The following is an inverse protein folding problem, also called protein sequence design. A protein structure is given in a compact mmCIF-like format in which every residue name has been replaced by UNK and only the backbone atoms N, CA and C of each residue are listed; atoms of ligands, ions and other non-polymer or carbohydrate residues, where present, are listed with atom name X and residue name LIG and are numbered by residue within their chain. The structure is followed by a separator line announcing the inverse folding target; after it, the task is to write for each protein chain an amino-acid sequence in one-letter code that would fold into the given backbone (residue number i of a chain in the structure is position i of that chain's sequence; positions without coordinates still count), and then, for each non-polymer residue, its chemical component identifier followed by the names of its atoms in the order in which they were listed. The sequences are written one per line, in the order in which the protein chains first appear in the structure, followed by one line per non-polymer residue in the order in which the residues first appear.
data_IF_011607319202
#
_entry.id   IF_011607319202
#
_cell.length_a   1.000
_cell.length_b   1.000
_cell.length_c   1.000
_cell.angle_alpha   90.00
_cell.angle_beta   90.00
_cell.angle_gamma   90.00
#
_symmetry.space_group_name_H-M   'P 1'
#
loop_
_entity.id
_entity.type
_entity.pdbx_description
1 polymer ?
#
# COMPACT_ATOMS: atom_id res chain seq x y z
N UNK A 1 1.51 8.42 18.21
CA UNK A 1 2.58 8.92 18.17
C UNK A 1 3.47 7.69 16.28
N UNK A 2 4.55 8.04 16.36
CA UNK A 2 5.58 7.83 15.47
C UNK A 2 6.21 5.97 15.83
N UNK A 3 5.33 5.05 15.44
CA UNK A 3 5.99 3.64 15.19
C UNK A 3 7.33 2.88 14.58
N UNK A 4 7.40 3.50 13.47
CA UNK A 4 9.05 2.65 12.79
C UNK A 4 9.13 4.36 12.16
N UNK A 5 9.91 3.98 11.46
CA UNK A 5 10.96 4.62 10.70
C UNK A 5 12.43 3.78 9.62
N UNK A 6 12.16 4.29 8.34
CA UNK A 6 13.82 3.73 7.37
C UNK A 6 13.86 5.33 7.13
N UNK A 7 15.03 5.25 7.03
CA UNK A 7 15.80 6.34 6.39
C UNK A 7 16.76 5.80 5.12
N UNK A 8 16.99 6.83 3.95
CA UNK A 8 18.22 6.81 2.91
C UNK A 8 18.62 7.92 3.37
N UNK A 9 19.77 8.40 3.93
CA UNK A 9 19.95 9.76 4.28
C UNK A 9 20.32 10.27 3.01
N UNK A 10 19.62 11.93 3.01
CA UNK A 10 19.71 12.55 2.32
C UNK A 10 18.90 12.26 0.40
N UNK A 11 18.32 11.29 0.60
CA UNK A 11 17.37 11.21 -0.47
C UNK A 11 16.25 10.65 0.05
N UNK A 12 15.64 9.74 0.75
CA UNK A 12 13.81 9.50 1.32
C UNK A 12 13.95 9.25 2.63
N UNK A 13 13.19 9.13 3.17
CA UNK A 13 12.86 8.73 4.69
C UNK A 13 11.05 7.95 4.64
N UNK A 14 10.66 7.53 5.12
CA UNK A 14 9.79 6.25 5.15
C UNK A 14 9.60 7.05 6.78
N UNK A 15 8.29 7.14 7.39
CA UNK A 15 7.75 7.35 8.80
C UNK A 15 6.29 6.87 8.72
N UNK A 16 6.13 5.91 10.01
CA UNK A 16 4.93 5.25 9.88
C UNK A 16 3.87 6.18 11.61
N UNK A 17 2.92 6.22 11.76
CA UNK A 17 2.63 7.01 12.68
C UNK A 17 0.88 6.51 12.87
N UNK A 18 0.86 6.27 14.53
CA UNK A 18 -0.57 5.72 14.73
C UNK A 18 -1.21 6.82 15.86
N UNK A 19 -2.26 6.71 15.86
CA UNK A 19 -3.02 7.16 17.73
C UNK A 19 -3.59 6.19 18.05
N UNK A 20 -3.93 6.28 19.50
CA UNK A 20 -4.46 4.76 20.05
C UNK A 20 -6.25 6.13 19.90
N UNK A 21 -5.71 7.14 20.28
CA UNK A 21 -7.42 8.06 20.34
C UNK A 21 -7.95 7.92 18.51
N UNK A 22 -9.24 7.78 18.54
CA UNK A 22 -9.81 7.59 17.08
C UNK A 22 -10.41 9.00 16.47
N UNK A 23 -10.16 9.74 17.45
CA UNK A 23 -10.62 11.01 16.97
C UNK A 23 -9.26 12.19 16.25
N UNK A 24 -8.42 11.55 16.59
CA UNK A 24 -6.86 12.19 15.84
C UNK A 24 -6.32 11.71 14.57
N UNK A 25 -6.45 11.96 13.33
CA UNK A 25 -5.45 11.92 12.03
C UNK A 25 -4.00 12.07 13.03
N UNK A 26 -3.00 10.96 13.28
CA UNK A 26 -2.07 10.70 13.56
C UNK A 26 -1.45 11.17 12.21
N UNK A 27 -1.62 11.27 11.04
CA UNK A 27 -0.99 11.83 9.48
C UNK A 27 -0.79 13.02 10.28
N UNK A 28 -2.18 13.39 9.70
CA UNK A 28 -2.58 15.07 9.64
C UNK A 28 -1.81 15.84 11.04
N UNK A 29 -1.68 15.28 12.23
CA UNK A 29 -0.93 15.49 13.55
C UNK A 29 0.77 15.51 13.01
N UNK A 30 0.93 15.09 12.22
CA UNK A 30 2.94 15.10 11.63
C UNK A 30 2.94 15.67 10.70
N UNK A 31 1.98 15.68 9.86
CA UNK A 31 2.03 17.09 8.19
C UNK A 31 2.05 18.43 8.90
N UNK A 32 0.71 18.90 9.47
CA UNK A 32 0.56 20.12 9.79
C UNK A 32 -0.65 20.59 8.58
N UNK A 33 -0.91 21.73 8.71
CA UNK A 33 -1.97 22.35 7.52
C UNK A 33 -1.05 22.74 6.82
N UNK A 34 -1.44 22.14 5.31
CA UNK A 34 -1.11 21.96 3.93
C UNK A 34 0.49 21.33 4.12
N UNK A 35 0.85 20.55 4.52
CA UNK A 35 2.46 19.85 4.92
C UNK A 35 3.77 20.99 5.62
N UNK A 36 2.94 22.00 6.20
CA UNK A 36 4.24 23.27 6.81
C UNK A 36 4.90 22.67 7.82
N UNK A 37 4.67 21.72 8.30
CA UNK A 37 5.58 20.99 9.47
C UNK A 37 6.09 19.74 9.21
N UNK A 38 6.21 19.30 8.35
CA UNK A 38 6.55 17.95 7.33
C UNK A 38 7.86 18.70 6.70
N UNK A 39 7.38 19.88 5.53
CA UNK A 39 8.00 20.44 5.09
C UNK A 39 9.45 21.28 5.68
N UNK A 40 9.33 21.94 6.70
CA UNK A 40 10.41 22.35 7.72
C UNK A 40 11.01 21.29 8.08
N UNK A 41 10.88 19.93 8.46
CA UNK A 41 12.02 19.19 8.29
C UNK A 41 12.44 18.86 7.35
N UNK A 42 11.66 18.61 5.85
CA UNK A 42 12.36 18.39 4.89
C UNK A 42 13.54 19.58 4.52
N UNK A 43 13.27 20.77 4.68
CA UNK A 43 14.36 21.90 4.37
C UNK A 43 15.30 21.86 5.57
N UNK A 44 15.41 21.73 6.93
CA UNK A 44 16.47 21.15 7.48
C UNK A 44 17.32 20.26 7.54
N UNK A 45 16.73 18.86 6.65
CA UNK A 45 17.36 17.99 6.24
C UNK A 45 18.19 17.84 4.83
N UNK A 46 18.27 19.20 4.46
CA UNK A 46 18.85 19.48 2.60
C UNK A 46 17.69 18.74 1.97
N UNK A 47 16.85 19.40 2.04
CA UNK A 47 15.97 18.72 0.72
C UNK A 47 15.31 16.76 0.57
N UNK A 48 15.67 16.21 1.83
CA UNK A 48 15.40 15.11 1.93
C UNK A 48 14.01 14.67 2.28
N UNK A 49 13.60 13.64 1.27
CA UNK A 49 11.71 13.58 1.01
C UNK A 49 11.48 12.91 2.21
N UNK A 50 10.30 13.22 3.03
CA UNK A 50 9.88 12.24 4.22
C UNK A 50 8.15 12.10 3.36
N UNK A 51 8.26 10.50 3.34
CA UNK A 51 6.66 10.50 3.71
C UNK A 51 6.31 9.41 5.08
N UNK A 52 4.99 10.47 5.04
CA UNK A 52 4.26 9.84 6.65
C UNK A 52 3.55 9.00 5.97
N UNK A 53 3.04 8.00 7.03
CA UNK A 53 2.04 7.24 6.42
C UNK A 53 1.52 6.19 8.18
N UNK A 54 0.16 5.96 7.96
CA UNK A 54 -0.74 5.53 8.72
C UNK A 54 0.04 4.18 9.09
N UNK A 55 0.34 3.69 10.49
CA UNK A 55 -0.07 2.31 10.58
C UNK A 55 -1.10 2.03 11.19
N UNK A 56 -0.84 0.18 10.54
CA UNK A 56 -2.30 -0.25 10.95
C UNK A 56 -1.32 -1.50 11.08
N UNK A 57 -2.51 -2.25 12.32
CA UNK A 57 -1.96 -3.90 12.63
C UNK A 57 -2.54 -4.70 11.46
N UNK A 58 -3.78 -4.02 10.25
CA UNK A 58 -3.66 -5.36 9.28
C UNK A 58 -2.53 -5.38 8.10
N UNK A 59 -1.60 -5.79 7.83
CA UNK A 59 -0.54 -6.36 6.67
C UNK A 59 -0.71 -5.44 5.36
N UNK A 60 -2.25 -6.24 4.82
CA UNK A 60 -2.84 -5.74 4.00
C UNK A 60 -3.04 -4.19 4.06
N UNK A 61 -3.37 -3.33 4.87
CA UNK A 61 -4.02 -1.76 5.33
C UNK A 61 -2.32 -1.07 5.27
N UNK A 62 -1.53 -1.63 6.34
CA UNK A 62 0.19 -1.45 6.31
C UNK A 62 0.33 -1.03 5.04
N UNK A 63 0.73 -2.50 4.67
CA UNK A 63 1.63 -2.05 3.16
C UNK A 63 0.86 -1.44 2.16
N UNK A 64 -0.35 -1.35 2.30
CA UNK A 64 -0.73 0.00 0.80
C UNK A 64 -0.83 1.03 1.36
N UNK A 65 -0.66 1.30 2.82
CA UNK A 65 -0.37 3.00 3.25
C UNK A 65 1.70 3.02 2.97
N UNK A 66 2.09 1.60 2.95
CA UNK A 66 3.33 2.07 3.27
C UNK A 66 3.68 2.32 1.42
N UNK A 67 3.20 1.93 0.57
CA UNK A 67 3.50 2.37 -0.57
C UNK A 67 3.16 3.69 -1.52
N UNK A 68 2.41 4.48 -0.75
CA UNK A 68 2.07 5.82 -0.76
C UNK A 68 3.24 6.11 -0.98
N UNK A 69 3.55 7.90 -2.51
CA UNK A 69 2.46 8.28 -3.18
C UNK A 69 1.55 7.01 -4.12
N UNK A 70 2.04 6.09 -4.14
CA UNK A 70 1.54 5.25 -5.61
C UNK A 70 0.12 4.32 -4.91
N UNK A 71 -1.12 4.73 -5.88
CA UNK A 71 -2.48 4.14 -5.55
C UNK A 71 -1.92 2.66 -5.96
N UNK A 72 -2.61 1.78 -5.27
CA UNK A 72 -2.57 0.56 -4.85
C UNK A 72 -3.94 0.02 -5.10
N UNK A 73 -4.09 -1.09 -5.91
CA UNK A 73 -5.69 -1.52 -6.52
C UNK A 73 -5.97 -2.83 -5.18
N UNK A 74 -4.85 -3.59 -5.20
CA UNK A 74 -5.02 -4.87 -4.53
C UNK A 74 -3.79 -5.25 -3.81
N UNK A 75 -3.88 -5.95 -2.61
CA UNK A 75 -2.93 -6.50 -1.92
C UNK A 75 -3.46 -7.84 -1.58
N UNK A 76 -2.57 -8.84 -1.73
CA UNK A 76 -2.74 -10.26 -1.40
C UNK A 76 -1.53 -10.58 -0.66
N UNK A 77 -1.73 -11.05 0.53
CA UNK A 77 -1.04 -11.08 2.07
C UNK A 77 -1.03 -13.16 1.74
N UNK A 78 0.64 -12.88 1.74
CA UNK A 78 0.80 -14.38 2.20
C UNK A 78 1.52 -14.45 3.48
N UNK A 79 0.99 -15.11 4.51
CA UNK A 79 1.29 -14.83 5.91
C UNK A 79 2.09 -16.09 5.89
N UNK A 80 2.55 -17.35 5.34
CA UNK A 80 3.31 -18.31 5.67
C UNK A 80 4.69 -18.11 4.98
N UNK A 81 4.53 -16.94 4.32
CA UNK A 81 6.26 -16.97 3.40
C UNK A 81 6.42 -15.03 3.66
N UNK A 82 5.53 -14.67 5.00
CA UNK A 82 5.79 -12.93 5.33
C UNK A 82 5.73 -12.09 4.02
N UNK A 83 4.97 -12.58 2.76
CA UNK A 83 5.21 -12.25 0.97
C UNK A 83 4.04 -11.58 1.08
N UNK A 84 3.69 -10.21 0.18
CA UNK A 84 2.47 -9.61 -0.38
C UNK A 84 2.70 -9.30 -1.75
N UNK A 85 1.82 -9.77 -2.98
CA UNK A 85 1.55 -9.07 -4.00
C UNK A 85 1.24 -7.74 -4.47
N UNK A 86 1.33 -7.10 -4.51
CA UNK A 86 0.52 -5.61 -4.84
C UNK A 86 0.01 -5.40 -6.13
N UNK A 87 -0.88 -5.59 -6.44
CA UNK A 87 -1.08 -4.94 -7.90
C UNK A 87 -1.36 -3.43 -7.64
N UNK A 88 -1.37 -2.46 -8.93
CA UNK A 88 -0.96 -0.97 -9.14
C UNK A 88 -1.56 -1.08 -10.43
N UNK A 89 -1.90 0.33 -10.42
CA UNK A 89 -2.48 0.57 -12.39
C UNK A 89 -0.77 0.94 -12.78
N UNK A 90 -1.02 0.57 -14.39
CA UNK A 90 0.04 0.20 -15.35
C UNK A 90 0.77 1.59 -15.76
N UNK A 91 0.54 2.69 -15.60
CA UNK A 91 0.56 3.79 -15.77
C UNK A 91 1.27 4.46 -13.94
N UNK A 92 1.79 3.88 -12.65
CA UNK A 92 2.45 3.64 -11.52
C UNK A 92 3.12 2.69 -11.01
N UNK A 93 3.33 1.81 -12.31
CA UNK A 93 4.38 0.85 -11.55
C UNK A 93 5.51 1.08 -11.30
N UNK A 94 6.13 2.25 -12.30
CA UNK A 94 7.60 2.95 -12.26
C UNK A 94 7.77 3.77 -10.71
N UNK A 95 6.31 4.10 -10.44
CA UNK A 95 6.08 5.19 -9.60
C UNK A 95 6.55 4.12 -7.84
N UNK A 96 5.45 3.11 -8.02
CA UNK A 96 5.61 2.45 -7.02
C UNK A 96 6.71 1.60 -6.47
N UNK A 97 7.46 1.05 -8.02
CA UNK A 97 8.81 0.95 -7.59
C UNK A 97 9.58 2.21 -7.04
N UNK A 98 9.98 3.20 -7.54
CA UNK A 98 10.32 4.41 -7.14
C UNK A 98 11.75 4.44 -8.03
N UNK A 99 12.46 5.54 -8.22
CA UNK A 99 13.98 5.44 -8.29
C UNK A 99 15.05 4.38 -7.94
N UNK A 100 15.52 3.66 -8.58
CA UNK A 100 16.69 2.21 -8.22
C UNK A 100 15.46 1.43 -7.05
N UNK A 101 14.07 1.50 -7.25
CA UNK A 101 13.56 0.46 -6.46
C UNK A 101 13.39 0.85 -5.03
N UNK A 102 13.72 2.48 -4.61
CA UNK A 102 13.76 2.97 -2.85
C UNK A 102 12.45 3.32 -3.03
N UNK A 103 11.08 3.01 -3.46
CA UNK A 103 10.14 3.16 -2.36
C UNK A 103 9.43 1.84 -1.93
N UNK A 104 9.82 0.65 -2.95
CA UNK A 104 9.33 -0.74 -2.75
C UNK A 104 10.51 -1.11 -1.45
N UNK A 105 11.53 -0.68 -1.45
CA UNK A 105 12.53 -0.96 -0.64
C UNK A 105 12.27 -0.55 0.68
N UNK A 106 12.02 0.69 1.01
CA UNK A 106 11.87 1.42 2.19
C UNK A 106 10.53 1.12 2.71
N UNK A 107 9.28 1.00 1.72
CA UNK A 107 8.00 0.60 2.11
C UNK A 107 8.66 -0.84 2.92
N UNK A 108 9.05 -2.18 2.25
CA UNK A 108 9.25 -3.50 2.45
C UNK A 108 9.64 -3.65 4.10
N UNK A 109 11.18 -2.37 4.29
CA UNK A 109 11.50 -2.21 5.00
C UNK A 109 10.98 -2.20 6.10
N UNK A 110 10.17 -0.92 5.95
CA UNK A 110 8.78 -0.11 7.22
C UNK A 110 8.04 -1.20 7.69
N UNK A 111 7.93 -1.98 6.44
CA UNK A 111 6.38 -3.20 7.24
C UNK A 111 7.18 -4.11 7.29
N UNK A 112 8.36 -4.73 7.45
CA UNK A 112 9.02 -5.79 7.17
C UNK A 112 8.62 -7.05 6.33
N UNK A 113 7.63 -6.62 5.43
CA UNK A 113 7.51 -7.79 4.59
C UNK A 113 7.62 -7.79 3.04
N UNK A 114 7.73 -8.73 2.59
CA UNK A 114 8.30 -9.21 1.54
C UNK A 114 7.57 -8.37 0.02
N UNK A 115 7.94 -7.18 -0.78
CA UNK A 115 6.47 -6.96 -1.37
C UNK A 115 6.92 -6.85 -2.94
N UNK A 116 6.31 -7.41 -3.48
CA UNK A 116 6.31 -8.07 -5.03
C UNK A 116 5.22 -7.09 -5.69
N UNK A 117 5.68 -6.05 -6.74
CA UNK A 117 5.15 -5.41 -7.48
C UNK A 117 4.26 -5.56 -8.27
N UNK A 118 3.11 -5.45 -8.97
CA UNK A 118 2.87 -6.49 -10.60
C UNK A 118 2.08 -5.28 -11.15
N UNK A 119 1.84 -5.02 -11.99
CA UNK A 119 0.89 -3.78 -13.15
C UNK A 119 -0.43 -4.91 -12.79
N UNK A 120 -1.31 -3.97 -12.96
CA UNK A 120 -2.90 -4.29 -13.31
C UNK A 120 -3.13 -5.59 -14.59
N UNK A 121 -2.21 -5.32 -15.54
CA UNK A 121 -2.29 -5.89 -16.95
C UNK A 121 -1.45 -7.54 -16.38
N UNK A 122 -0.59 -7.22 -15.84
CA UNK A 122 0.22 -8.59 -15.91
C UNK A 122 -0.38 -9.27 -14.64
N UNK A 123 -1.16 -8.99 -13.54
CA UNK A 123 -2.04 -9.69 -12.25
C UNK A 123 -2.63 -10.02 -13.29
N UNK A 124 -3.52 -9.58 -13.97
CA UNK A 124 -4.93 -10.38 -14.54
C UNK A 124 -3.85 -11.52 -15.64
N UNK A 125 -3.15 -11.41 -16.30
CA UNK A 125 -2.63 -12.37 -16.87
C UNK A 125 -2.17 -13.46 -16.62
N UNK A 126 -1.85 -13.28 -15.16
CA UNK A 126 -1.01 -14.38 -13.88
C UNK A 126 -2.73 -14.74 -13.35
N UNK A 127 -3.90 -14.47 -13.56
CA UNK A 127 -5.06 -15.13 -12.93
C UNK A 127 -5.25 -14.63 -11.43
N UNK A 128 -4.11 -13.67 -10.70
CA UNK A 128 -4.00 -12.73 -9.57
C UNK A 128 -5.16 -11.87 -9.28
N UNK A 129 -5.64 -10.92 -10.24
CA UNK A 129 -6.58 -9.85 -10.30
C UNK A 129 -7.87 -10.17 -11.34
N UNK A 130 -8.86 -9.70 -10.88
CA UNK A 130 -9.47 -9.31 -9.61
C UNK A 130 -9.27 -10.28 -8.50
N UNK A 131 -9.23 -10.18 -7.60
CA UNK A 131 -9.17 -11.35 -6.73
C UNK A 131 -10.55 -11.83 -6.07
N UNK A 132 -11.44 -12.95 -7.05
CA UNK A 132 -12.81 -13.10 -6.38
C UNK A 132 -12.94 -14.05 -5.55
N UNK A 133 -13.18 -12.95 -4.08
CA UNK A 133 -13.77 -13.40 -2.80
C UNK A 133 -15.16 -14.86 -2.99
N UNK A 134 -14.52 -15.91 -3.01
CA UNK A 134 -15.52 -16.76 -3.27
C UNK A 134 -17.13 -16.77 -3.04
N UNK A 135 -17.55 -15.60 -2.47
CA UNK A 135 -18.41 -15.38 -1.23
C UNK A 135 -20.22 -15.53 -2.34
N UNK A 136 -19.46 -14.48 -4.14
CA UNK A 136 -20.73 -14.31 -4.35
C UNK A 136 -20.73 -14.77 -5.75
N UNK A 137 -20.37 -16.35 -6.51
CA UNK A 137 -20.51 -17.07 -7.36
C UNK A 137 -22.11 -18.06 -7.30
N UNK A 138 -22.29 -17.97 -6.27
CA UNK A 138 -23.34 -19.08 -5.93
C UNK A 138 -25.05 -18.79 -6.69
N UNK A 139 -24.67 -17.26 -6.96
CA UNK A 139 -26.49 -16.67 -7.63
C UNK A 139 -26.34 -16.94 -9.17
N UNK A 140 -25.53 -16.75 -9.54
CA UNK A 140 -25.49 -16.92 -11.15
C UNK A 140 -25.72 -18.38 -11.99
N UNK A 141 -25.13 -19.20 -11.14
CA UNK A 141 -25.32 -20.99 -11.88
C UNK A 141 -26.76 -21.00 -11.74
N UNK A 142 -27.31 -20.79 -10.75
CA UNK A 142 -28.84 -21.17 -10.91
C UNK A 142 -30.61 -20.87 -11.63
N UNK A 143 -30.03 -19.41 -12.19
CA UNK A 143 -30.49 -19.04 -13.16
C UNK A 143 -30.87 -19.33 -14.38
N UNK A 144 -30.08 -20.10 -14.94
CA UNK A 144 -30.35 -20.73 -16.18
C UNK A 144 -30.86 -22.24 -16.61
N UNK A 145 -30.83 -22.55 -15.45
CA UNK A 145 -31.98 -24.22 -15.84
C UNK A 145 -33.00 -24.03 -15.64
N UNK A 146 -33.98 -23.44 -15.53
CA UNK A 146 -35.92 -24.10 -15.86
C UNK A 146 -36.51 -22.86 -16.75
N UNK A 147 -36.17 -23.48 -18.07
CA UNK A 147 -37.22 -23.20 -19.51
C UNK A 147 -37.17 -24.18 -20.32
N UNK A 148 -37.95 -25.26 -20.86
CA UNK A 148 -39.11 -25.63 -20.81
C UNK A 148 -39.28 -27.10 -21.49
N UNK A 149 -40.15 -27.76 -20.55
CA UNK A 149 -40.69 -28.78 -20.78
C UNK A 149 -42.20 -28.74 -21.42
N UNK A 150 -41.89 -28.93 -22.68
CA UNK A 150 -43.67 -29.49 -23.73
C UNK A 150 -43.12 -30.18 -24.24
#
# INVERSE_FOLDING_TARGET
MCIRYRREAGDRSKISVYSDNPDIDAVGACVGSKGARVEAVVEELGGEKIDIVQWDEDPKVFVRNALSPSQVLEVIVDEENQSTVVVVPDYQLSLAIGKRGQNARLAAKLTSWKIDIKSESDAREAGIYPVIESEEVADEIVNSGDEDVE
#
